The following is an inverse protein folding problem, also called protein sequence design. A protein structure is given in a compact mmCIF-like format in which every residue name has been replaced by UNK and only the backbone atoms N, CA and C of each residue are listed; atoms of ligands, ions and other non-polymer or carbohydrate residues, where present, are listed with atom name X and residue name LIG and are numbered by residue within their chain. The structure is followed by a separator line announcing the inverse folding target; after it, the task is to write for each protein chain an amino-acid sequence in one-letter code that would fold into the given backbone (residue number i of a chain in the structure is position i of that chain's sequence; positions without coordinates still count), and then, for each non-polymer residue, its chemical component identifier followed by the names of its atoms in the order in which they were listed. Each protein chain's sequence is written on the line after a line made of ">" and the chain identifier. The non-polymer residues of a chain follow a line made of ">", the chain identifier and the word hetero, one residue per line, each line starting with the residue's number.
data_IF_080272494797
#
_entry.id   IF_080272494797
#
_cell.length_a   1.000
_cell.length_b   1.000
_cell.length_c   1.000
_cell.angle_alpha   90.00
_cell.angle_beta   90.00
_cell.angle_gamma   90.00
#
_symmetry.space_group_name_H-M   'P 1'
#
loop_
_entity.id
_entity.type
_entity.pdbx_description
1 polymer ?
#
# COMPACT_ATOMS: atom_id res chain seq x y z
N UNK A 1 -24.59 9.24 9.52
CA UNK A 1 -23.44 9.96 9.87
C UNK A 1 -22.35 8.85 10.37
N UNK A 2 -21.24 8.58 9.36
CA UNK A 2 -20.60 7.37 9.38
C UNK A 2 -19.73 7.99 10.60
N UNK A 3 -19.05 7.14 11.62
CA UNK A 3 -17.84 8.08 12.46
C UNK A 3 -16.82 7.19 11.63
N UNK A 4 -15.31 7.81 11.31
CA UNK A 4 -14.12 6.65 10.93
C UNK A 4 -12.83 7.58 11.98
N UNK A 5 -12.08 6.50 12.58
CA UNK A 5 -11.09 6.58 12.69
C UNK A 5 -9.40 6.13 12.21
N UNK A 6 -9.21 7.15 11.50
CA UNK A 6 -8.12 7.20 10.97
C UNK A 6 -6.52 6.84 11.71
N UNK A 7 -6.27 5.94 11.75
CA UNK A 7 -4.59 5.99 11.83
C UNK A 7 -3.72 5.71 11.04
N UNK A 8 -2.96 6.62 11.07
CA UNK A 8 -1.74 6.88 10.14
C UNK A 8 -2.29 8.31 9.26
N UNK A 9 -3.23 9.54 9.44
CA UNK A 9 -3.63 10.37 8.46
C UNK A 9 -2.83 11.31 8.16
N UNK A 10 -0.82 11.49 8.55
CA UNK A 10 -0.10 12.12 8.35
C UNK A 10 0.02 10.97 6.91
N UNK A 11 0.02 10.31 6.63
CA UNK A 11 0.83 8.91 5.52
C UNK A 11 1.11 9.77 3.98
N UNK A 12 1.45 9.44 3.21
CA UNK A 12 1.59 10.20 1.70
C UNK A 12 0.07 9.45 1.18
N UNK A 13 -0.27 8.45 1.79
CA UNK A 13 -1.45 8.39 0.69
C UNK A 13 -2.76 8.84 1.57
N UNK A 14 -2.73 8.87 2.67
CA UNK A 14 -4.06 9.73 3.33
C UNK A 14 -4.09 10.67 3.21
N UNK A 15 -3.00 11.58 2.96
CA UNK A 15 -3.10 12.95 3.21
C UNK A 15 -3.95 13.37 2.16
N UNK A 16 -4.48 14.72 2.59
CA UNK A 16 -6.29 15.19 1.89
C UNK A 16 -7.27 14.08 2.02
N UNK A 17 -6.96 13.20 2.69
CA UNK A 17 -8.47 12.37 2.88
C UNK A 17 -9.25 12.68 3.64
N UNK A 18 -9.03 13.46 4.76
CA UNK A 18 -10.30 14.08 5.72
C UNK A 18 -11.10 14.94 4.54
N UNK A 19 -10.67 15.62 3.97
CA UNK A 19 -11.41 16.89 2.95
C UNK A 19 -12.21 15.84 2.48
N UNK A 20 -11.85 15.01 1.53
CA UNK A 20 -12.36 14.00 1.25
C UNK A 20 -14.14 13.69 2.19
N UNK A 21 -13.69 13.09 2.82
CA UNK A 21 -15.03 12.49 3.74
C UNK A 21 -15.57 13.60 4.22
N UNK A 22 -15.19 14.66 4.63
CA UNK A 22 -15.95 15.93 4.82
C UNK A 22 -17.04 16.73 3.40
N UNK A 23 -17.11 16.04 2.64
CA UNK A 23 -17.85 16.39 1.52
C UNK A 23 -19.10 15.42 1.10
N UNK A 24 -19.06 14.39 1.99
CA UNK A 24 -19.71 12.83 1.93
C UNK A 24 -20.43 12.68 3.29
N UNK A 25 -20.37 13.66 4.08
CA UNK A 25 -20.94 13.52 5.38
C UNK A 25 -20.35 12.52 6.45
N UNK A 26 -19.21 11.98 6.26
CA UNK A 26 -18.52 11.08 7.42
C UNK A 26 -17.25 11.97 8.35
N UNK A 27 -17.78 11.87 9.57
CA UNK A 27 -17.54 12.56 10.53
C UNK A 27 -15.64 11.70 10.56
N UNK A 28 -14.68 12.56 10.70
CA UNK A 28 -13.32 12.04 10.82
C UNK A 28 -12.69 12.17 12.26
N UNK A 29 -12.39 11.05 13.06
CA UNK A 29 -11.26 11.24 13.82
C UNK A 29 -9.96 10.75 13.41
N UNK A 30 -8.58 11.37 13.64
CA UNK A 30 -7.14 10.98 13.35
C UNK A 30 -6.77 10.55 14.51
N UNK A 31 -5.62 9.71 14.63
CA UNK A 31 -4.59 8.72 15.36
C UNK A 31 -3.45 8.67 14.92
N UNK A 32 -2.49 9.05 15.82
CA UNK A 32 -1.14 9.70 15.34
C UNK A 32 -0.15 8.97 16.30
N UNK A 33 1.31 9.13 16.02
CA UNK A 33 2.32 8.84 16.78
C UNK A 33 2.10 10.21 17.83
N UNK A 34 2.69 9.88 19.18
CA UNK A 34 2.79 11.09 20.07
C UNK A 34 2.43 10.22 21.63
N UNK A 35 3.05 11.51 22.38
CA UNK A 35 2.30 11.28 23.70
C UNK A 35 1.20 11.26 24.08
N UNK A 36 0.40 10.79 24.83
CA UNK A 36 -1.44 10.64 24.65
C UNK A 36 -1.77 11.89 25.35
N UNK A 37 -2.50 12.30 24.22
CA UNK A 37 -3.05 13.81 23.88
C UNK A 37 -4.72 14.17 22.97
N UNK A 38 -5.36 14.59 23.10
CA UNK A 38 -5.99 14.76 22.39
C UNK A 38 -6.76 16.14 22.19
N UNK A 39 -6.54 16.62 20.56
CA UNK A 39 -6.69 18.18 20.01
C UNK A 39 -7.59 18.37 19.37
N UNK A 40 -8.92 18.61 19.86
CA UNK A 40 -10.65 17.89 18.70
C UNK A 40 -10.36 17.54 18.46
N UNK A 41 -10.14 16.95 16.79
CA UNK A 41 -10.67 15.32 16.22
C UNK A 41 -8.90 14.97 15.86
N UNK A 42 -8.54 15.37 16.44
CA UNK A 42 -6.79 14.91 16.57
C UNK A 42 -6.45 13.99 17.81
N UNK A 43 -5.73 12.69 17.49
CA UNK A 43 -5.82 11.52 18.87
C UNK A 43 -4.33 11.42 19.06
N UNK A 44 -3.35 11.49 19.76
CA UNK A 44 -2.15 10.72 19.80
C UNK A 44 -1.69 10.10 20.82
N UNK A 45 -0.92 9.09 20.63
CA UNK A 45 -0.61 7.70 21.51
C UNK A 45 0.70 6.89 20.60
N UNK A 46 0.42 5.94 21.25
CA UNK A 46 1.72 4.53 20.78
C UNK A 46 0.71 3.99 19.77
N UNK A 47 0.84 3.37 19.03
CA UNK A 47 0.41 2.60 18.01
C UNK A 47 0.09 1.31 18.78
N UNK A 48 1.21 0.64 19.60
CA UNK A 48 1.02 -0.85 20.26
C UNK A 48 0.19 -0.58 21.39
N UNK A 49 -0.31 0.39 21.73
CA UNK A 49 -1.19 0.60 23.16
C UNK A 49 -2.72 1.42 22.84
N UNK A 50 -2.53 1.03 21.36
CA UNK A 50 -4.30 2.44 20.29
C UNK A 50 -5.41 1.73 21.41
N UNK A 51 -5.50 0.07 21.66
CA UNK A 51 -6.63 -0.04 22.49
C UNK A 51 -7.14 0.51 23.59
N UNK A 52 -5.86 0.71 24.19
CA UNK A 52 -5.80 2.00 25.66
C UNK A 52 -5.86 2.79 25.98
N UNK A 53 -5.76 3.37 24.54
CA UNK A 53 -6.17 4.88 24.38
C UNK A 53 -7.02 5.79 25.37
N UNK A 54 -7.24 6.33 26.16
CA UNK A 54 -8.38 6.84 26.82
C UNK A 54 -8.66 7.99 26.12
N UNK A 55 -8.68 8.46 24.74
CA UNK A 55 -9.06 9.64 24.45
C UNK A 55 -10.03 9.35 23.12
N UNK A 56 -9.71 8.16 22.85
CA UNK A 56 -10.57 7.59 21.55
C UNK A 56 -12.04 7.36 21.97
N UNK A 57 -13.01 7.75 21.07
CA UNK A 57 -14.62 7.65 21.24
C UNK A 57 -15.17 6.58 21.47
N UNK A 58 -16.18 5.84 21.84
CA UNK A 58 -16.61 4.81 21.93
C UNK A 58 -17.37 4.01 20.54
N UNK A 59 -17.82 5.07 19.77
CA UNK A 59 -18.16 5.01 18.63
C UNK A 59 -17.88 5.08 17.50
N UNK A 60 -17.25 4.30 16.79
CA UNK A 60 -16.57 3.85 15.27
C UNK A 60 -17.36 3.25 14.69
N UNK A 61 -17.83 3.83 13.48
CA UNK A 61 -18.56 2.66 12.65
C UNK A 61 -17.71 2.25 11.66
N UNK A 62 -16.19 2.81 11.27
CA UNK A 62 -14.37 2.44 10.82
C UNK A 62 -13.51 2.68 11.14
N UNK A 63 -12.75 1.71 10.99
CA UNK A 63 -11.23 2.36 11.55
C UNK A 63 -10.46 2.17 9.68
N UNK A 64 -9.54 2.87 9.65
CA UNK A 64 -9.09 3.13 8.36
C UNK A 64 -7.69 3.14 8.73
N UNK A 65 -6.80 2.05 8.45
CA UNK A 65 -5.46 2.08 8.97
C UNK A 65 -4.36 2.28 7.60
N UNK A 66 -3.65 3.58 8.00
CA UNK A 66 -3.08 3.37 6.86
C UNK A 66 -1.28 3.66 7.26
N UNK A 67 -1.49 3.19 8.60
CA UNK A 67 -0.26 3.48 9.48
C UNK A 67 0.45 2.18 9.16
N UNK A 68 2.14 2.46 9.14
CA UNK A 68 2.88 0.81 9.68
C UNK A 68 4.26 1.72 10.51
N UNK A 69 4.49 1.09 10.98
CA UNK A 69 5.85 1.54 11.95
C UNK A 69 7.14 0.98 10.61
N UNK A 70 7.69 1.68 10.13
CA UNK A 70 8.68 1.52 9.14
C UNK A 70 9.83 1.36 9.86
N UNK A 71 10.45 2.08 10.96
CA UNK A 71 11.59 1.93 11.23
C UNK A 71 11.81 0.89 12.41
N UNK A 72 10.87 0.11 12.60
CA UNK A 72 10.41 -0.47 13.67
C UNK A 72 10.38 -2.46 13.55
N UNK A 73 10.38 -3.38 14.47
CA UNK A 73 10.24 -4.41 14.08
C UNK A 73 9.23 -5.22 13.36
N UNK A 74 8.87 -6.29 12.46
CA UNK A 74 8.09 -7.05 12.02
C UNK A 74 7.26 -7.41 13.36
N UNK A 75 7.79 -7.60 14.56
CA UNK A 75 7.22 -8.00 16.00
C UNK A 75 6.21 -6.91 17.03
N UNK A 76 6.79 -5.20 16.49
CA UNK A 76 5.91 -4.51 17.29
C UNK A 76 5.11 -4.37 16.22
N UNK A 77 5.20 -4.43 14.46
CA UNK A 77 3.79 -3.91 13.60
C UNK A 77 3.14 -4.79 13.85
N UNK A 78 3.20 -6.48 14.38
CA UNK A 78 2.11 -7.24 14.90
C UNK A 78 1.56 -7.11 15.90
N UNK A 79 1.80 -6.31 16.90
CA UNK A 79 1.94 -5.79 18.47
C UNK A 79 0.90 -4.90 17.82
N UNK A 80 1.00 -3.99 17.04
CA UNK A 80 0.27 -3.17 16.76
C UNK A 80 -1.11 -3.47 16.13
N UNK A 81 -0.88 -4.29 15.01
CA UNK A 81 -2.12 -4.66 14.57
C UNK A 81 -2.81 -5.24 15.59
N UNK A 82 -2.54 -6.31 16.86
CA UNK A 82 -3.71 -6.84 17.87
C UNK A 82 -4.33 -6.24 18.41
N UNK A 83 -3.21 -4.89 18.60
CA UNK A 83 -4.04 -3.86 19.38
C UNK A 83 -4.94 -3.26 18.63
N UNK A 84 -4.74 -2.94 17.41
CA UNK A 84 -6.15 -2.39 16.49
C UNK A 84 -7.00 -3.19 16.40
N UNK A 85 -7.02 -4.66 16.33
CA UNK A 85 -8.03 -5.45 16.10
C UNK A 85 -9.12 -5.43 17.29
N UNK A 86 -7.79 -5.50 18.71
CA UNK A 86 -8.89 -5.27 20.12
C UNK A 86 -9.15 -4.02 19.70
N UNK A 87 -8.74 -3.31 19.85
CA UNK A 87 -10.04 -1.75 19.70
C UNK A 87 -10.95 -1.64 18.89
N UNK A 88 -10.96 -2.52 17.54
CA UNK A 88 -12.47 -2.55 16.63
C UNK A 88 -13.25 -3.56 17.20
N UNK A 89 -12.67 -4.80 17.94
CA UNK A 89 -13.36 -5.56 18.74
C UNK A 89 -14.61 -4.77 20.09
N UNK A 90 -13.43 -4.50 20.36
CA UNK A 90 -14.19 -3.58 21.94
C UNK A 90 -15.21 -2.23 21.58
N UNK A 91 -14.54 -1.88 20.92
CA UNK A 91 -15.33 -0.39 20.04
C UNK A 91 -16.49 -1.03 19.13
N UNK A 92 -16.75 -2.13 19.53
CA UNK A 92 -17.70 -2.64 17.88
C UNK A 92 -17.76 -2.03 16.61
N UNK A 93 -16.50 -2.11 16.10
CA UNK A 93 -16.59 -1.30 15.02
C UNK A 93 -17.01 -2.26 13.91
N UNK A 94 -17.30 -1.59 12.86
CA UNK A 94 -18.30 -2.99 11.45
C UNK A 94 -17.32 -3.49 10.64
N UNK A 95 -16.34 -1.93 10.10
CA UNK A 95 -15.52 -2.02 9.32
C UNK A 95 -13.98 -1.86 9.36
N UNK A 96 -12.97 -2.73 9.14
CA UNK A 96 -11.65 -2.41 9.31
C UNK A 96 -11.00 -2.70 7.87
N UNK A 97 -10.81 -1.13 7.13
CA UNK A 97 -9.53 -0.67 6.05
C UNK A 97 -8.14 -1.04 6.34
N UNK A 98 -7.93 -2.11 6.27
CA UNK A 98 -6.21 -1.99 6.17
C UNK A 98 -5.25 -1.46 4.74
N UNK A 99 -4.47 -0.61 4.96
CA UNK A 99 -3.79 -0.39 4.05
C UNK A 99 -2.21 -1.32 3.95
N UNK A 100 -2.54 -2.23 2.56
CA UNK A 100 -1.38 -3.44 2.73
C UNK A 100 -0.30 -2.66 1.06
N UNK A 101 0.12 -3.75 0.16
CA UNK A 101 0.76 -3.44 -1.10
C UNK A 101 0.40 -4.42 -1.95
N UNK A 102 0.91 -3.94 -3.15
CA UNK A 102 0.96 -5.36 -4.17
C UNK A 102 2.32 -6.11 -4.09
N UNK A 103 3.40 -4.82 -3.16
CA UNK A 103 4.82 -5.66 -3.06
C UNK A 103 4.75 -7.05 -2.54
N UNK A 104 3.39 -7.43 -1.60
CA UNK A 104 3.44 -8.85 -0.90
C UNK A 104 3.47 -10.07 -1.65
N UNK A 105 2.84 -9.88 -3.14
CA UNK A 105 3.35 -10.81 -3.97
C UNK A 105 4.68 -11.17 -4.33
N UNK A 106 4.96 -12.41 -4.80
CA UNK A 106 5.61 -12.64 -5.41
C UNK A 106 5.88 -11.94 -7.05
N UNK A 107 7.18 -11.48 -7.20
CA UNK A 107 7.15 -10.88 -8.64
C UNK A 107 7.00 -11.65 -9.93
N UNK A 108 7.30 -12.90 -9.18
CA UNK A 108 7.53 -13.91 -10.96
C UNK A 108 6.42 -14.22 -11.10
N UNK A 109 5.05 -14.17 -10.59
CA UNK A 109 3.76 -14.56 -10.52
C UNK A 109 2.89 -14.01 -11.79
N UNK A 110 2.95 -14.30 -12.38
CA UNK A 110 1.90 -13.73 -13.51
C UNK A 110 0.17 -13.73 -13.37
N UNK A 111 -0.34 -12.84 -14.07
CA UNK A 111 -1.83 -12.94 -13.49
C UNK A 111 -2.43 -12.74 -12.44
N UNK A 112 -1.63 -12.04 -11.49
CA UNK A 112 -1.90 -11.88 -10.02
C UNK A 112 -3.30 -10.99 -9.46
N UNK A 113 -4.51 -11.46 -9.66
CA UNK A 113 -5.56 -11.32 -9.25
C UNK A 113 -5.48 -11.23 -7.24
N UNK A 114 -6.95 -10.43 -7.10
CA UNK A 114 -6.74 -10.27 -5.73
C UNK A 114 -6.83 -11.26 -4.70
N UNK A 115 -7.20 -12.84 -5.16
CA UNK A 115 -7.07 -14.18 -4.66
C UNK A 115 -5.95 -14.98 -4.66
N UNK A 116 -4.85 -14.38 -5.00
CA UNK A 116 -3.33 -14.08 -5.39
C UNK A 116 -3.02 -14.86 -4.43
N UNK A 117 -1.99 -15.93 -3.74
CA UNK A 117 -1.67 -15.98 -2.48
C UNK A 117 -0.11 -14.91 -2.48
N UNK A 118 -0.12 -14.11 -0.89
CA UNK A 118 0.88 -13.45 -1.03
C UNK A 118 2.14 -14.54 -0.94
N UNK A 119 3.56 -13.55 -0.71
CA UNK A 119 4.53 -14.38 -0.13
C UNK A 119 4.48 -14.56 1.62
N UNK A 120 5.09 -15.24 2.05
CA UNK A 120 5.50 -15.61 3.28
C UNK A 120 6.46 -15.48 3.70
N UNK A 121 6.89 -15.00 5.34
CA UNK A 121 7.81 -14.62 5.59
C UNK A 121 9.06 -16.05 5.34
N UNK A 122 9.26 -16.58 5.37
CA UNK A 122 9.55 -18.15 5.05
C UNK A 122 10.87 -18.40 3.71
N UNK A 123 10.08 -17.59 2.63
CA UNK A 123 9.75 -17.85 1.49
C UNK A 123 10.93 -16.29 1.05
N UNK A 124 10.42 -15.25 1.84
CA UNK A 124 10.74 -13.94 1.07
C UNK A 124 12.05 -13.53 1.24
N UNK A 125 12.46 -13.14 -0.31
CA UNK A 125 14.08 -12.54 0.42
C UNK A 125 13.74 -11.04 0.91
N UNK A 126 12.46 -10.12 0.75
CA UNK A 126 12.53 -8.53 0.79
C UNK A 126 12.42 -8.27 2.41
N UNK A 127 13.33 -7.24 2.50
CA UNK A 127 13.50 -6.85 4.15
C UNK A 127 13.02 -5.57 4.29
N UNK A 128 13.38 -4.74 5.72
CA UNK A 128 12.49 -3.95 5.93
C UNK A 128 11.40 -3.65 5.76
N UNK A 129 10.40 -2.61 4.88
CA UNK A 129 9.25 -2.44 4.87
C UNK A 129 8.03 -3.69 3.89
N UNK A 130 8.68 -4.06 3.08
CA UNK A 130 7.94 -4.97 2.81
C UNK A 130 8.02 -6.30 3.69
N UNK A 131 8.74 -6.39 3.89
CA UNK A 131 8.86 -7.63 5.19
C UNK A 131 7.53 -7.27 6.18
N UNK A 132 7.66 -6.20 6.90
CA UNK A 132 6.80 -6.17 7.70
C UNK A 132 5.37 -6.34 6.79
N UNK A 133 4.94 -5.33 5.87
CA UNK A 133 3.62 -5.78 5.20
C UNK A 133 3.32 -7.35 4.84
N UNK A 134 4.20 -7.91 4.82
CA UNK A 134 4.27 -9.26 4.40
C UNK A 134 3.65 -10.23 5.54
N UNK A 135 4.31 -9.63 6.64
CA UNK A 135 3.97 -10.35 8.10
C UNK A 135 2.74 -9.80 8.50
N UNK A 136 2.53 -8.72 8.00
CA UNK A 136 1.06 -7.96 8.92
C UNK A 136 -0.06 -8.97 8.38
N UNK A 137 0.42 -8.67 6.77
CA UNK A 137 -0.97 -8.83 5.69
C UNK A 137 -0.92 -10.96 6.11
N UNK A 138 -0.48 -11.87 6.07
CA UNK A 138 -0.65 -13.18 6.61
C UNK A 138 -1.07 -13.24 7.74
N UNK A 139 -0.45 -12.33 8.57
CA UNK A 139 -1.26 -12.50 10.25
C UNK A 139 -2.81 -11.85 10.15
N UNK A 140 -2.58 -10.58 9.28
CA UNK A 140 -4.35 -10.73 9.20
C UNK A 140 -5.47 -11.60 8.71
N UNK A 141 -4.67 -12.20 7.61
CA UNK A 141 -5.40 -13.32 6.99
C UNK A 141 -5.58 -14.42 7.58
N UNK A 142 -4.92 -14.60 8.39
CA UNK A 142 -4.83 -15.62 9.19
C UNK A 142 -6.17 -15.99 10.39
N UNK A 143 -6.38 -14.56 10.81
CA UNK A 143 -7.52 -14.14 11.85
C UNK A 143 -8.79 -13.71 11.40
N UNK A 144 -8.35 -13.40 9.73
CA UNK A 144 -9.87 -13.07 9.30
C UNK A 144 -11.20 -13.37 9.57
N UNK A 145 -11.06 -14.44 9.48
CA UNK A 145 -12.67 -15.58 10.25
C UNK A 145 -12.98 -15.65 11.47
N UNK A 146 -12.07 -15.28 12.01
CA UNK A 146 -12.16 -14.91 13.59
C UNK A 146 -12.89 -13.40 14.09
N UNK A 147 -12.88 -12.43 13.47
CA UNK A 147 -13.15 -11.27 13.49
C UNK A 147 -14.69 -11.13 13.69
N UNK A 148 -14.87 -10.06 14.33
CA UNK A 148 -16.24 -9.84 14.72
C UNK A 148 -17.13 -8.38 13.83
N UNK A 149 -16.35 -8.33 12.87
CA UNK A 149 -16.42 -6.85 11.83
C UNK A 149 -15.67 -7.79 10.58
N UNK A 150 -15.87 -6.75 9.50
CA UNK A 150 -15.57 -6.58 8.17
C UNK A 150 -14.11 -6.47 8.20
N UNK A 151 -13.04 -7.36 7.64
CA UNK A 151 -11.99 -6.87 7.29
C UNK A 151 -11.71 -6.87 6.07
N UNK A 152 -11.01 -5.88 5.56
CA UNK A 152 -10.51 -5.33 4.40
C UNK A 152 -9.30 -4.92 4.06
N UNK A 153 -8.67 -5.90 3.02
CA UNK A 153 -7.19 -4.98 2.79
C UNK A 153 -7.51 -4.56 1.13
N UNK A 154 -6.54 -3.33 1.50
CA UNK A 154 -6.48 -2.49 -0.23
C UNK A 154 -4.87 -2.43 -0.13
N UNK A 155 -4.70 -2.90 -1.53
CA UNK A 155 -3.22 -3.14 -2.09
C UNK A 155 -3.31 -2.26 -3.42
N UNK A 156 -2.77 -0.84 -3.02
CA UNK A 156 -2.76 -0.30 -4.00
C UNK A 156 -1.48 -0.23 -4.72
N UNK A 157 -1.08 -0.10 -5.76
CA UNK A 157 0.02 -0.13 -6.78
C UNK A 157 0.53 0.95 -6.81
N UNK A 158 1.70 1.56 -7.56
CA UNK A 158 2.66 2.79 -7.32
C UNK A 158 1.62 3.77 -7.26
N UNK A 159 1.96 4.80 -6.03
CA UNK A 159 0.57 5.65 -5.85
C UNK A 159 1.69 6.92 -6.00
N UNK A 160 0.81 7.71 -7.03
CA UNK A 160 1.06 9.30 -7.52
C UNK A 160 0.76 10.36 -6.83
N UNK A 161 1.40 11.43 -6.56
CA UNK A 161 1.56 12.46 -6.13
C UNK A 161 2.20 13.95 -6.65
N UNK A 162 1.62 14.85 -6.40
CA UNK A 162 2.33 16.36 -6.90
C UNK A 162 4.34 15.88 -6.93
N UNK A 163 4.61 15.64 -5.38
CA UNK A 163 5.84 15.76 -5.15
C UNK A 163 6.35 14.85 -4.88
N UNK A 164 6.01 13.90 -5.62
CA UNK A 164 6.72 12.67 -5.30
C UNK A 164 7.26 11.75 -6.53
N UNK A 165 9.15 11.64 -6.49
CA UNK A 165 9.37 11.26 -7.90
C UNK A 165 8.89 9.76 -8.45
N UNK A 166 8.48 9.63 -9.71
CA UNK A 166 8.66 8.13 -10.11
C UNK A 166 9.58 7.31 -9.96
N UNK A 167 9.33 5.91 -9.13
CA UNK A 167 10.30 5.00 -8.72
C UNK A 167 11.16 4.18 -9.66
N UNK A 168 10.39 3.98 -10.64
CA UNK A 168 10.88 3.49 -11.99
C UNK A 168 11.44 4.60 -13.26
N UNK A 169 11.05 5.70 -13.08
CA UNK A 169 11.96 7.01 -13.51
C UNK A 169 12.83 8.09 -13.05
N UNK A 170 14.10 7.97 -13.35
CA UNK A 170 15.20 8.76 -12.32
C UNK A 170 15.38 9.92 -13.58
N UNK A 171 15.10 11.23 -13.38
CA UNK A 171 14.72 12.77 -14.01
C UNK A 171 16.25 13.44 -14.41
N UNK A 172 17.15 13.25 -15.11
CA UNK A 172 17.98 13.67 -15.58
C UNK A 172 18.08 15.43 -16.38
N UNK A 173 18.57 16.32 -16.00
CA UNK A 173 18.84 17.74 -16.90
C UNK A 173 18.37 17.26 -18.42
N UNK A 174 17.65 18.49 -18.91
CA UNK A 174 17.76 19.10 -20.13
C UNK A 174 16.29 18.12 -21.09
N UNK A 175 15.81 17.50 -20.05
CA UNK A 175 14.55 16.90 -20.47
C UNK A 175 14.95 15.57 -20.61
N UNK A 176 15.93 14.96 -20.36
CA UNK A 176 16.25 13.59 -20.34
C UNK A 176 15.61 12.64 -19.36
N UNK A 177 15.23 11.40 -19.45
CA UNK A 177 15.35 10.80 -18.21
C UNK A 177 15.93 9.47 -18.30
N UNK A 178 16.07 8.27 -16.95
CA UNK A 178 16.42 6.87 -17.30
C UNK A 178 15.44 6.11 -16.94
N UNK A 179 14.74 4.98 -17.45
CA UNK A 179 14.02 4.16 -17.18
C UNK A 179 14.65 2.97 -16.61
N UNK A 180 14.29 2.80 -15.34
CA UNK A 180 14.75 1.77 -14.53
C UNK A 180 13.77 0.50 -15.36
N UNK A 181 14.63 -0.65 -15.55
CA UNK A 181 14.49 -1.76 -16.52
C UNK A 181 13.82 -1.76 -17.25
N UNK A 182 12.76 -3.00 -17.93
CA UNK A 182 11.91 -3.00 -18.86
C UNK A 182 11.40 -1.85 -19.15
N UNK A 183 11.22 -1.26 -20.72
CA UNK A 183 10.57 0.11 -21.41
C UNK A 183 8.95 -0.13 -21.93
N UNK A 184 9.01 -1.99 -21.99
CA UNK A 184 7.63 -1.51 -22.44
C UNK A 184 7.09 -2.48 -21.07
N UNK A 185 7.22 -2.86 -19.93
CA UNK A 185 7.05 -3.60 -18.62
C UNK A 185 5.45 -2.53 -18.51
N UNK A 186 4.60 -2.68 -18.06
CA UNK A 186 2.88 -2.20 -17.59
C UNK A 186 3.73 -2.06 -16.27
N UNK A 187 2.70 -0.88 -15.20
CA UNK A 187 3.18 -0.71 -14.54
C UNK A 187 1.62 -0.30 -13.38
N UNK A 188 1.74 -0.63 -12.82
CA UNK A 188 0.28 -0.82 -11.70
C UNK A 188 0.10 0.76 -10.94
N UNK A 189 0.21 1.86 -11.87
CA UNK A 189 0.14 3.40 -11.07
C UNK A 189 -1.08 3.82 -11.07
N UNK A 190 -1.41 4.16 -9.65
CA UNK A 190 -2.66 4.72 -9.43
C UNK A 190 -2.76 6.16 -8.50
N UNK A 191 -3.44 7.37 -9.06
CA UNK A 191 -3.22 8.56 -8.43
C UNK A 191 -4.04 8.48 -6.96
N UNK A 192 -3.62 9.30 -5.91
CA UNK A 192 -3.91 9.57 -4.88
C UNK A 192 -5.19 9.68 -4.56
N UNK A 193 -5.77 10.58 -5.37
CA UNK A 193 -7.19 10.86 -5.64
C UNK A 193 -8.25 9.55 -5.79
N UNK A 194 -7.90 8.84 -7.00
CA UNK A 194 -8.17 7.60 -7.25
C UNK A 194 -8.63 6.49 -6.31
N UNK A 195 -7.03 6.56 -5.74
CA UNK A 195 -7.75 5.93 -4.22
C UNK A 195 -8.45 6.22 -2.97
N UNK A 196 -8.35 7.65 -3.35
CA UNK A 196 -9.68 8.15 -1.99
C UNK A 196 -10.99 7.88 -2.74
N UNK A 197 -11.37 8.37 -3.96
CA UNK A 197 -12.45 7.85 -4.84
C UNK A 197 -12.87 5.92 -4.14
N UNK A 198 -12.01 5.50 -4.52
CA UNK A 198 -11.94 4.25 -4.25
C UNK A 198 -12.40 3.75 -2.67
N UNK A 199 -12.18 4.17 -1.74
CA UNK A 199 -12.03 4.34 -0.33
C UNK A 199 -13.62 4.80 -0.11
N UNK A 200 -14.08 6.01 -0.24
CA UNK A 200 -15.30 6.24 -0.18
C UNK A 200 -16.15 4.99 -0.78
N UNK A 201 -16.15 4.63 -1.94
CA UNK A 201 -17.04 3.15 -2.29
C UNK A 201 -16.96 2.02 -1.20
N UNK A 202 -15.85 1.70 -1.19
CA UNK A 202 -15.50 0.69 -0.33
C UNK A 202 -16.01 0.91 1.03
N UNK A 203 -16.13 2.12 1.81
CA UNK A 203 -16.86 2.54 3.19
C UNK A 203 -18.40 2.01 2.76
N UNK A 204 -19.02 3.03 1.75
CA UNK A 204 -20.06 2.58 1.67
C UNK A 204 -20.87 1.30 0.71
N UNK A 205 -20.16 0.20 0.65
CA UNK A 205 -20.89 -0.56 -0.31
C UNK A 205 -20.47 -1.97 1.18
N UNK A 206 -21.43 -2.62 0.92
CA UNK A 206 -22.07 -3.75 2.21
C UNK A 206 -21.35 -5.31 1.27
N UNK A 207 -20.95 -6.48 2.31
CA UNK A 207 -20.40 -7.47 1.99
C UNK A 207 -19.00 -7.03 0.59
N UNK A 208 -17.88 -6.51 1.45
CA UNK A 208 -16.60 -6.11 0.52
C UNK A 208 -16.01 -7.51 0.38
N UNK A 209 -15.46 -7.65 -0.76
CA UNK A 209 -14.21 -8.37 -0.42
C UNK A 209 -13.31 -8.44 0.62
N UNK A 210 -12.17 -9.49 0.51
CA UNK A 210 -11.41 -9.09 1.88
C UNK A 210 -10.04 -8.86 0.96
N UNK A 211 -9.77 -8.26 0.01
CA UNK A 211 -9.18 -7.79 -0.70
C UNK A 211 -9.24 -6.93 -1.93
N UNK A 212 -9.00 -5.66 -2.16
CA UNK A 212 -8.96 -4.86 -3.36
C UNK A 212 -7.83 -4.46 -4.12
N UNK A 213 -7.38 -4.41 -5.31
CA UNK A 213 -6.39 -3.72 -6.33
C UNK A 213 -6.43 -2.32 -6.29
N UNK A 214 -5.99 -1.55 -6.04
CA UNK A 214 -6.17 -0.24 -6.19
C UNK A 214 -5.02 0.66 -7.50
N UNK A 215 -5.65 0.14 -8.27
CA UNK A 215 -4.80 1.20 -10.04
C UNK A 215 -5.73 0.65 -11.42
N UNK A 216 -5.14 1.60 -12.14
CA UNK A 216 -5.88 1.06 -13.32
C UNK A 216 -5.72 -0.60 -14.06
N UNK A 217 -6.72 -1.64 -14.10
CA UNK A 217 -6.50 -2.63 -14.91
C UNK A 217 -5.86 -2.36 -16.25
N UNK A 218 -6.22 -1.30 -17.22
CA UNK A 218 -5.33 -1.26 -18.18
C UNK A 218 -4.09 -0.28 -17.78
N UNK A 219 -3.28 -1.15 -17.38
CA UNK A 219 -1.83 -0.57 -17.15
C UNK A 219 -0.83 0.53 -18.19
N UNK A 220 -0.73 0.75 -17.79
CA UNK A 220 0.35 1.72 -18.71
C UNK A 220 1.92 1.73 -19.01
N UNK A 221 2.75 1.46 -19.49
CA UNK A 221 3.86 0.72 -19.63
C UNK A 221 4.73 2.50 -19.49
N UNK A 222 6.00 1.73 -18.90
CA UNK A 222 7.18 3.03 -18.56
C UNK A 222 7.18 3.96 -19.33
N UNK A 223 7.18 3.21 -20.49
CA UNK A 223 7.89 4.52 -21.58
C UNK A 223 6.76 4.82 -21.82
N UNK A 224 5.63 4.90 -22.06
CA UNK A 224 4.47 6.01 -22.07
C UNK A 224 4.33 6.69 -21.14
N UNK A 225 4.39 6.03 -19.61
CA UNK A 225 4.16 7.33 -18.79
C UNK A 225 5.19 8.30 -18.74
N UNK A 226 6.98 7.55 -19.14
CA UNK A 226 7.99 8.89 -19.47
C UNK A 226 7.50 10.11 -19.83
N UNK A 227 7.00 9.75 -21.61
CA UNK A 227 6.45 10.48 -22.54
C UNK A 227 5.58 11.93 -21.94
N UNK A 228 4.62 11.32 -20.92
CA UNK A 228 3.55 11.76 -20.52
C UNK A 228 3.96 12.40 -19.68
N UNK A 229 5.00 12.85 -18.74
CA UNK A 229 6.22 13.35 -17.44
C UNK A 229 6.43 14.61 -18.61
N UNK A 230 6.71 14.59 -19.96
CA UNK A 230 6.99 15.32 -20.75
C UNK A 230 8.80 15.05 -20.92
N UNK A 231 9.58 13.92 -20.74
CA UNK A 231 10.45 13.58 -20.95
C UNK A 231 11.16 13.52 -22.42
N UNK A 232 11.76 13.96 -23.28
CA UNK A 232 12.04 14.23 -24.29
C UNK A 232 12.75 13.05 -25.00
N UNK A 233 14.06 13.03 -23.48
CA UNK A 233 14.95 11.95 -24.11
C UNK A 233 14.90 10.80 -23.35
N UNK A 234 14.53 9.62 -23.70
CA UNK A 234 14.68 8.69 -22.54
C UNK A 234 15.63 7.49 -23.22
N UNK A 235 16.21 7.00 -21.75
CA UNK A 235 17.35 6.14 -21.91
C UNK A 235 16.80 5.22 -20.77
N UNK A 236 17.21 4.04 -21.58
CA UNK A 236 16.68 2.41 -20.76
C UNK A 236 18.02 1.84 -20.29
N UNK A 237 17.25 1.59 -18.88
CA UNK A 237 19.11 0.38 -18.47
C UNK A 237 18.82 -0.70 -18.96
N UNK A 238 20.18 -1.00 -19.94
CA UNK A 238 20.60 -2.22 -20.36
C UNK A 238 20.50 -3.25 -19.47
N UNK A 239 20.03 -4.56 -19.72
CA UNK A 239 19.38 -5.71 -19.48
C UNK A 239 20.70 -6.33 -18.73
N UNK A 240 21.47 -6.34 -19.65
CA UNK A 240 23.02 -7.39 -19.65
C UNK A 240 23.57 -6.56 -18.50
N UNK A 241 23.87 -5.01 -18.44
CA UNK A 241 24.25 -4.36 -17.71
C UNK A 241 23.69 -4.48 -16.17
N UNK A 242 22.54 -4.27 -16.22
CA UNK A 242 21.85 -4.13 -14.61
C UNK A 242 20.85 -5.21 -14.16
N UNK A 243 21.54 -6.40 -14.65
CA UNK A 243 20.58 -7.90 -14.43
C UNK A 243 21.66 -8.91 -14.41
N UNK A 244 22.42 -8.99 -15.34
CA UNK A 244 23.50 -10.14 -15.70
C UNK A 244 24.30 -10.02 -15.25
N UNK A 245 25.11 -8.75 -14.49
CA UNK A 245 26.44 -8.59 -14.22
C UNK A 245 26.04 -8.83 -12.83
N UNK A 246 25.72 -8.13 -12.10
CA UNK A 246 24.62 -8.45 -10.85
C UNK A 246 24.74 -9.74 -10.11
N UNK A 247 23.92 -10.30 -11.33
CA UNK A 247 23.60 -11.68 -11.19
C UNK A 247 24.94 -12.56 -10.82
N UNK A 248 26.03 -12.36 -11.85
CA UNK A 248 27.03 -12.99 -11.95
C UNK A 248 28.00 -12.91 -10.54
N UNK A 249 28.50 -11.24 -10.16
CA UNK A 249 28.17 -10.72 -8.88
C UNK A 249 28.01 -11.50 -7.31
N UNK A 250 26.85 -11.19 -8.11
CA UNK A 250 26.20 -12.20 -6.62
C UNK A 250 26.76 -14.04 -6.20
N UNK A 251 26.59 -14.52 -7.88
CA UNK A 251 27.46 -16.33 -7.37
C UNK A 251 28.99 -16.17 -7.29
N UNK A 252 29.36 -15.01 -7.41
CA UNK A 252 30.67 -14.63 -6.81
C UNK A 252 30.82 -14.56 -5.45
N UNK A 253 30.02 -14.14 -4.81
CA UNK A 253 29.55 -13.47 -3.46
C UNK A 253 30.07 -11.77 -3.26
N UNK A 254 30.30 -11.23 -4.58
CA UNK A 254 31.09 -9.81 -4.74
C UNK A 254 29.84 -9.32 -4.17
N UNK A 255 28.52 -9.21 -4.51
CA UNK A 255 27.31 -8.76 -4.07
C UNK A 255 26.41 -9.33 -3.04
N UNK A 256 25.55 -8.53 -2.02
CA UNK A 256 24.30 -9.60 -2.11
C UNK A 256 23.35 -9.88 -2.07
N UNK A 257 22.63 -11.29 -2.10
CA UNK A 257 21.33 -11.47 -2.81
C UNK A 257 20.58 -10.41 -2.16
N UNK A 258 20.22 -9.40 -1.37
CA UNK A 258 19.32 -8.71 -1.09
C UNK A 258 19.70 -7.50 -1.94
N UNK A 259 21.07 -7.35 -2.47
CA UNK A 259 21.10 -5.81 -3.34
C UNK A 259 20.87 -6.27 -4.84
N UNK A 260 21.04 -7.65 -5.31
CA UNK A 260 21.12 -8.44 -6.71
C UNK A 260 19.09 -8.59 -6.87
N UNK A 261 18.62 -8.95 -5.87
CA UNK A 261 16.70 -8.78 -5.71
C UNK A 261 16.47 -7.48 -5.94
N UNK A 262 16.94 -6.15 -5.48
CA UNK A 262 16.40 -4.59 -5.78
C UNK A 262 16.41 -4.53 -7.38
N UNK A 263 17.79 -5.32 -8.40
CA UNK A 263 18.20 -5.02 -9.88
C UNK A 263 17.33 -6.02 -10.47
N UNK A 264 16.95 -7.09 -10.30
CA UNK A 264 16.47 -8.29 -10.86
C UNK A 264 14.73 -7.58 -11.35
N UNK A 265 14.21 -7.41 -9.09
CA UNK A 265 12.73 -6.57 -9.69
C UNK A 265 12.69 -5.37 -10.42
N UNK A 266 14.04 -4.94 -10.52
CA UNK A 266 13.21 -3.62 -11.93
C UNK A 266 13.05 -4.36 -13.43
N UNK A 267 13.57 -5.62 -14.03
CA UNK A 267 13.21 -6.26 -14.90
C UNK A 267 11.92 -7.22 -14.87
N UNK A 268 11.35 -7.32 -13.61
CA UNK A 268 10.81 -8.51 -13.48
C UNK A 268 9.34 -7.66 -14.22
N UNK A 269 8.71 -8.76 -15.01
CA UNK A 269 6.93 -8.58 -15.99
C UNK A 269 6.11 -8.77 -14.97
N UNK A 270 5.61 -8.70 -13.40
CA UNK A 270 4.54 -9.15 -13.12
C UNK A 270 3.43 -8.11 -13.46
N UNK A 271 2.07 -9.48 -13.72
CA UNK A 271 0.65 -8.60 -14.27
C UNK A 271 -0.09 -9.35 -13.26
N UNK A 272 -0.51 -7.50 -12.85
CA UNK A 272 -1.57 -7.26 -11.76
C UNK A 272 -2.87 -7.19 -12.16
N UNK A 273 -3.94 -7.80 -12.27
CA UNK A 273 -5.17 -7.81 -12.29
C UNK A 273 -6.01 -6.86 -10.99
N UNK A 274 -6.60 -5.85 -11.83
CA UNK A 274 -7.83 -4.76 -10.76
C UNK A 274 -9.03 -5.10 -11.28
N UNK A 275 -9.55 -5.99 -12.22
CA UNK A 275 -10.78 -6.03 -12.93
C UNK A 275 -11.88 -6.04 -12.11
N UNK A 276 -11.42 -6.89 -10.70
CA UNK A 276 -12.80 -7.19 -10.25
C UNK A 276 -12.95 -6.11 -9.15
N UNK A 277 -11.94 -5.28 -8.48
CA UNK A 277 -12.05 -4.20 -8.28
C UNK A 277 -13.00 -3.21 -8.89
N UNK A 278 -12.64 -2.83 -9.89
CA UNK A 278 -12.79 -1.86 -11.10
C UNK A 278 -14.40 -1.91 -10.97
N UNK A 279 -14.60 -3.40 -11.04
CA UNK A 279 -15.84 -4.15 -11.73
C UNK A 279 -16.95 -4.03 -9.96
N UNK A 280 -16.54 -4.66 -9.11
CA UNK A 280 -16.96 -4.31 -7.79
C UNK A 280 -17.59 -3.51 -7.14
N UNK A 281 -16.43 -2.24 -7.75
CA UNK A 281 -16.86 -0.91 -6.79
C UNK A 281 -17.23 0.19 -7.88
N UNK A 282 -17.57 0.04 -9.12
CA UNK A 282 -18.43 0.08 -10.20
C UNK A 282 -17.22 1.76 -10.70
N UNK A 283 -16.13 1.42 -10.57
CA UNK A 283 -15.00 2.77 -10.90
C UNK A 283 -14.19 2.60 -11.71
N UNK A 284 -13.43 3.41 -12.30
CA UNK A 284 -12.51 3.26 -13.48
C UNK A 284 -11.64 3.73 -13.19
N UNK A 285 -10.25 3.14 -12.59
CA UNK A 285 -8.99 4.46 -12.38
C UNK A 285 -8.25 5.13 -13.64
N UNK A 286 -7.80 5.85 -13.66
CA UNK A 286 -7.48 6.81 -14.70
C UNK A 286 -6.13 6.89 -14.35
#
# INVERSE_FOLDING_TARGET
>A
MIRALLCGASSFVANGFEDVTKNVEILTETFSRGNESRNGDRICGKYINIASNKFLNDNYDIVINFAVLKNDTVENNIRYIKSLLKLCAEKKVKKLIHFSTIMNYDYHLTNVTENANIETLDKTSKKGYAEIKIAVDNYLLSVKDTLPFELIMVRPGYVLADNRPCPFIKPLPCGFAVIKGNKKSKQPIVRREDIHEALIKIINTENNDVVYHLFPNDKMTKYRYAKLLGYKHIIVMPKLIFRSIPHLLTKLGIISKSLYSRFDGMYIESDFSSERTEEKLNIKFN
#
